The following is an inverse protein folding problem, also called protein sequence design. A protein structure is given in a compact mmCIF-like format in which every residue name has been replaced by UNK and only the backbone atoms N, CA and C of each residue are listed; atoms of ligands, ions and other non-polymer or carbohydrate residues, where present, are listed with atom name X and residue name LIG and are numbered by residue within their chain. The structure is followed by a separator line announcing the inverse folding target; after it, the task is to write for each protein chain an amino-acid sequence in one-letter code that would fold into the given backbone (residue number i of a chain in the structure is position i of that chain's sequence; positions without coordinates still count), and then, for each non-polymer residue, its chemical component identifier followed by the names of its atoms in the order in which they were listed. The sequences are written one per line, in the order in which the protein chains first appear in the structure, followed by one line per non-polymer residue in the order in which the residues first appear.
data_IF_265149790254
#
_entry.id   IF_265149790254
#
_cell.length_a   1.000
_cell.length_b   1.000
_cell.length_c   1.000
_cell.angle_alpha   90.00
_cell.angle_beta   90.00
_cell.angle_gamma   90.00
#
_symmetry.space_group_name_H-M   'P 1'
#
loop_
_entity.id
_entity.type
_entity.pdbx_description
1 polymer ?
#
# COMPACT_ATOMS: atom_id res chain seq x y z
N UNK A 1 15.06 -9.13 13.14
CA UNK A 1 13.83 -9.42 13.71
C UNK A 1 13.29 -9.90 12.44
N UNK A 2 11.90 -10.74 12.66
CA UNK A 2 11.17 -11.06 11.34
C UNK A 2 10.12 -9.50 11.23
N UNK A 3 9.96 -9.23 9.90
CA UNK A 3 9.23 -8.74 9.57
C UNK A 3 7.83 -8.73 8.89
N UNK A 4 6.17 -9.12 9.69
CA UNK A 4 5.40 -9.61 9.05
C UNK A 4 4.79 -9.03 8.00
N UNK A 5 4.13 -9.83 7.24
CA UNK A 5 2.77 -8.59 6.66
C UNK A 5 1.46 -9.78 7.25
N UNK A 6 0.19 -8.75 7.35
CA UNK A 6 -0.80 -9.54 7.93
C UNK A 6 -1.40 -9.54 6.61
N UNK A 7 -2.08 -10.05 5.72
CA UNK A 7 -3.13 -9.60 4.49
C UNK A 7 -4.10 -9.01 5.01
N UNK A 8 -5.04 -8.20 4.20
CA UNK A 8 -6.53 -7.88 4.26
C UNK A 8 -7.62 -8.58 4.86
N UNK A 9 -7.29 -9.91 4.02
CA UNK A 9 -8.42 -11.08 4.25
C UNK A 9 -7.71 -12.69 3.91
N UNK A 10 -8.98 -13.36 3.80
CA UNK A 10 -8.63 -14.97 3.92
C UNK A 10 -9.31 -15.56 2.54
N UNK A 11 -8.46 -16.38 2.13
CA UNK A 11 -9.20 -17.34 1.12
C UNK A 11 -10.48 -17.49 1.37
N UNK A 12 -11.56 -17.28 0.44
CA UNK A 12 -13.14 -17.85 0.47
C UNK A 12 -12.81 -19.54 0.85
N UNK A 13 -12.10 -20.61 0.39
CA UNK A 13 -12.22 -22.06 0.44
C UNK A 13 -10.97 -22.14 1.40
N UNK A 14 -10.73 -20.55 2.30
CA UNK A 14 -9.80 -21.51 3.66
C UNK A 14 -9.98 -21.69 4.56
N UNK A 15 -8.98 -22.15 5.29
CA UNK A 15 -9.29 -22.64 6.88
C UNK A 15 -10.04 -21.40 7.84
N UNK A 16 -9.99 -20.56 7.97
CA UNK A 16 -10.39 -19.60 8.65
C UNK A 16 -12.12 -19.72 8.07
N UNK A 17 -12.56 -19.38 7.13
CA UNK A 17 -13.70 -19.29 6.76
C UNK A 17 -14.54 -20.56 6.55
N UNK A 18 -13.54 -22.16 6.61
CA UNK A 18 -14.10 -23.29 7.32
C UNK A 18 -14.66 -23.41 8.60
N UNK A 19 -13.50 -22.77 9.29
CA UNK A 19 -13.70 -22.88 10.52
C UNK A 19 -14.88 -22.13 11.76
N UNK A 20 -14.92 -20.65 10.92
CA UNK A 20 -15.69 -19.84 11.58
C UNK A 20 -16.79 -19.21 10.45
N UNK A 21 -17.88 -19.84 9.77
CA UNK A 21 -18.55 -19.34 8.63
C UNK A 21 -19.40 -17.92 9.32
N UNK A 22 -19.50 -17.96 10.17
CA UNK A 22 -20.83 -16.62 10.49
C UNK A 22 -19.92 -15.69 10.43
N UNK A 23 -18.47 -15.60 11.23
CA UNK A 23 -17.76 -14.46 11.23
C UNK A 23 -17.44 -14.17 9.92
N UNK A 24 -17.09 -14.34 8.42
CA UNK A 24 -17.50 -14.33 7.37
C UNK A 24 -18.76 -13.93 6.41
N UNK A 25 -18.63 -12.97 5.78
CA UNK A 25 -19.84 -12.64 4.83
C UNK A 25 -19.24 -13.41 3.30
N UNK A 26 -19.67 -14.68 3.38
CA UNK A 26 -19.18 -15.31 2.11
C UNK A 26 -20.32 -14.70 0.98
N UNK A 27 -21.33 -14.13 0.61
CA UNK A 27 -21.67 -13.44 -0.26
C UNK A 27 -21.20 -12.24 -0.61
N UNK A 28 -20.04 -12.11 -0.33
CA UNK A 28 -19.46 -10.87 -0.54
C UNK A 28 -17.82 -10.75 -0.43
N UNK A 29 -17.55 -9.97 -1.50
CA UNK A 29 -15.77 -9.85 -1.74
C UNK A 29 -15.44 -8.48 -1.31
N UNK A 30 -14.18 -8.20 -0.71
CA UNK A 30 -13.58 -7.19 -0.40
C UNK A 30 -12.74 -6.66 -1.68
N UNK A 31 -12.79 -5.23 -2.00
CA UNK A 31 -11.67 -4.85 -3.29
C UNK A 31 -11.92 -3.59 -3.06
N UNK A 32 -11.78 -2.39 -4.27
CA UNK A 32 -11.26 -1.68 -4.52
C UNK A 32 -12.49 -0.82 -5.50
N UNK A 33 -13.13 0.36 -5.30
CA UNK A 33 -13.34 0.72 -6.24
C UNK A 33 -13.02 1.06 -7.61
N UNK A 34 -12.92 1.79 -8.80
CA UNK A 34 -12.71 2.39 -9.90
C UNK A 34 -12.50 3.40 -9.39
N UNK A 35 -10.70 3.60 -9.60
CA UNK A 35 -9.75 4.52 -9.51
C UNK A 35 -8.47 4.81 -11.02
N UNK A 36 -7.64 5.78 -10.70
CA UNK A 36 -6.95 6.09 -11.87
C UNK A 36 -5.64 4.67 -12.11
N UNK A 37 -5.58 4.60 -11.13
CA UNK A 37 -4.60 3.06 -10.83
C UNK A 37 -5.10 1.81 -10.93
N UNK A 38 -6.72 1.70 -11.64
CA UNK A 38 -6.94 0.59 -11.73
C UNK A 38 -8.78 1.06 -12.51
N UNK A 39 -8.73 1.52 -13.60
CA UNK A 39 -10.18 2.01 -13.59
C UNK A 39 -11.05 0.74 -13.66
N UNK A 40 -11.25 -0.12 -13.85
CA UNK A 40 -12.32 -1.33 -14.07
C UNK A 40 -12.71 -1.55 -12.17
N UNK A 41 -11.81 -1.11 -11.11
CA UNK A 41 -11.48 -1.45 -10.22
C UNK A 41 -11.14 -2.74 -9.54
N UNK A 42 -11.43 -3.26 -8.32
CA UNK A 42 -10.51 -4.40 -8.03
C UNK A 42 -11.48 -4.99 -6.97
N UNK A 43 -11.37 -6.66 -7.89
CA UNK A 43 -12.42 -7.87 -6.67
C UNK A 43 -11.01 -8.78 -6.30
N UNK A 44 -10.73 -8.27 -4.67
CA UNK A 44 -9.89 -9.15 -4.18
C UNK A 44 -10.09 -10.57 -4.08
N UNK A 45 -11.50 -11.28 -4.35
CA UNK A 45 -12.36 -11.97 -3.97
C UNK A 45 -12.43 -12.93 -2.49
N UNK A 46 -11.81 -12.04 -1.77
CA UNK A 46 -11.50 -12.66 0.09
C UNK A 46 -12.80 -12.08 0.54
N UNK A 47 -13.34 -13.07 1.22
CA UNK A 47 -15.48 -12.60 1.62
C UNK A 47 -14.39 -11.91 3.11
N UNK A 48 -15.20 -10.37 4.00
CA UNK A 48 -14.99 -9.80 4.54
C UNK A 48 -15.71 -10.31 6.26
N UNK A 49 -14.94 -9.99 7.08
CA UNK A 49 -15.53 -10.26 7.93
C UNK A 49 -16.60 -9.41 8.55
N UNK A 50 -17.45 -9.98 9.01
CA UNK A 50 -18.63 -8.98 9.81
C UNK A 50 -18.47 -8.13 10.63
N UNK A 51 -18.29 -6.89 10.89
CA UNK A 51 -18.61 -5.48 11.80
C UNK A 51 -19.08 -6.33 13.01
N UNK A 52 -20.15 -6.85 13.10
CA UNK A 52 -21.63 -7.08 14.03
C UNK A 52 -20.95 -7.71 14.56
N UNK A 53 -20.49 -9.06 13.87
CA UNK A 53 -20.31 -10.34 14.44
C UNK A 53 -18.89 -10.00 15.72
N UNK A 54 -18.10 -9.39 14.84
CA UNK A 54 -16.74 -9.22 15.26
C UNK A 54 -16.66 -8.39 16.89
N UNK A 55 -17.64 -7.31 16.88
CA UNK A 55 -18.38 -6.74 18.01
C UNK A 55 -19.07 -7.15 19.25
N UNK A 56 -19.97 -8.39 18.64
CA UNK A 56 -20.89 -9.21 19.17
C UNK A 56 -19.64 -10.22 20.20
N UNK A 57 -18.55 -10.71 19.59
CA UNK A 57 -17.40 -11.22 20.32
C UNK A 57 -16.18 -10.42 21.00
N UNK A 58 -16.49 -9.12 21.29
CA UNK A 58 -15.79 -8.51 22.06
C UNK A 58 -14.13 -8.31 20.81
N UNK A 59 -14.20 -8.35 19.69
CA UNK A 59 -13.20 -8.45 18.69
C UNK A 59 -12.04 -9.69 18.98
N UNK A 60 -12.98 -10.97 19.58
CA UNK A 60 -12.09 -11.78 20.18
C UNK A 60 -11.04 -12.48 18.89
N UNK A 61 -12.00 -12.22 17.33
CA UNK A 61 -11.30 -13.19 16.26
C UNK A 61 -10.37 -11.96 15.63
N UNK A 62 -10.36 -10.34 15.91
CA UNK A 62 -9.54 -9.70 15.55
C UNK A 62 -8.11 -9.78 16.27
N UNK A 63 -8.25 -9.87 17.81
CA UNK A 63 -7.06 -10.11 18.55
C UNK A 63 -6.37 -11.44 18.67
N UNK A 64 -7.07 -12.60 18.40
CA UNK A 64 -6.70 -13.71 18.08
C UNK A 64 -5.72 -13.57 16.91
N UNK A 65 -6.20 -13.23 15.88
CA UNK A 65 -5.47 -12.57 14.57
C UNK A 65 -4.15 -11.74 15.10
N UNK A 66 -3.82 -10.80 15.36
CA UNK A 66 -3.11 -10.06 15.92
C UNK A 66 -2.17 -11.03 16.46
N UNK A 67 -2.59 -11.83 17.86
CA UNK A 67 -1.80 -12.47 18.93
C UNK A 67 -1.04 -13.29 17.96
N UNK A 68 -1.38 -14.52 16.83
CA UNK A 68 -0.85 -15.00 15.95
C UNK A 68 0.54 -14.58 15.06
N UNK A 69 0.21 -13.42 14.54
CA UNK A 69 1.16 -12.76 13.75
C UNK A 69 1.65 -12.05 14.86
N UNK A 70 1.78 -11.84 15.85
CA UNK A 70 3.04 -10.26 16.54
C UNK A 70 3.62 -11.30 17.43
N UNK A 71 3.53 -12.69 17.69
CA UNK A 71 3.85 -13.90 18.93
C UNK A 71 5.38 -14.06 18.21
N UNK A 72 5.79 -14.13 17.33
CA UNK A 72 7.33 -14.12 16.49
C UNK A 72 7.70 -13.17 15.72
N UNK A 73 7.43 -11.79 15.78
CA UNK A 73 7.94 -11.02 14.84
C UNK A 73 8.51 -9.54 15.86
N UNK A 74 9.46 -8.93 15.16
CA UNK A 74 9.29 -7.48 15.75
C UNK A 74 8.98 -6.23 14.56
N UNK A 75 8.16 -6.04 13.94
CA UNK A 75 7.66 -5.47 13.09
C UNK A 75 6.15 -6.60 12.60
N UNK A 76 5.17 -5.65 12.31
CA UNK A 76 3.90 -6.13 11.73
C UNK A 76 3.53 -5.12 10.74
N UNK A 77 3.35 -5.59 9.28
CA UNK A 77 2.74 -4.72 8.11
C UNK A 77 1.41 -4.95 8.10
N UNK A 78 0.49 -4.24 8.20
CA UNK A 78 -0.64 -4.19 7.71
C UNK A 78 -1.35 -3.66 6.86
N UNK A 79 -1.41 -4.54 5.57
CA UNK A 79 -1.93 -4.45 4.82
C UNK A 79 -3.69 -3.85 4.28
N UNK A 80 -3.22 -2.82 3.43
CA UNK A 80 -4.76 -2.04 3.34
C UNK A 80 -5.28 -1.51 4.89
N UNK A 81 -4.20 -0.63 5.69
CA UNK A 81 -4.50 0.12 7.23
C UNK A 81 -6.19 0.60 7.12
N UNK A 82 -6.55 1.25 5.75
CA UNK A 82 -8.06 1.32 5.57
C UNK A 82 -9.13 0.65 6.05
N UNK A 83 -8.93 -0.56 6.10
CA UNK A 83 -9.78 -1.52 6.22
C UNK A 83 -10.00 -1.98 7.99
N UNK A 84 -9.36 -0.97 8.83
CA UNK A 84 -9.97 -0.57 10.08
C UNK A 84 -10.71 0.23 10.30
N UNK A 85 -11.07 1.47 9.47
CA UNK A 85 -11.85 2.14 9.07
C UNK A 85 -13.16 1.59 8.34
N UNK A 86 -13.21 1.13 6.80
CA UNK A 86 -13.80 0.99 5.86
C UNK A 86 -13.05 0.17 4.92
N UNK A 87 -14.20 -0.72 4.54
CA UNK A 87 -13.86 -2.01 3.49
C UNK A 87 -14.71 -1.89 2.47
N UNK A 88 -14.25 -1.34 1.03
CA UNK A 88 -15.35 -1.80 -0.01
C UNK A 88 -15.16 -3.61 -0.26
N UNK A 89 -17.14 -3.45 0.10
CA UNK A 89 -17.49 -4.32 -0.38
C UNK A 89 -18.27 -4.45 -1.53
N UNK A 90 -18.31 -5.80 -2.30
CA UNK A 90 -18.65 -6.01 -3.32
C UNK A 90 -19.67 -7.13 -3.46
N UNK A 91 -20.70 -7.20 -4.20
CA UNK A 91 -21.78 -8.62 -3.76
C UNK A 91 -21.41 -9.51 -4.79
N UNK A 92 -21.43 -10.72 -4.37
CA UNK A 92 -20.86 -12.04 -4.83
C UNK A 92 -21.43 -11.78 -6.28
N UNK A 93 -20.73 -12.43 -7.10
CA UNK A 93 -20.80 -12.58 -8.90
C UNK A 93 -21.31 -10.51 -9.61
N UNK A 94 -21.09 -9.87 -8.75
CA UNK A 94 -20.91 -8.44 -9.31
C UNK A 94 -19.51 -8.18 -9.71
N UNK A 95 -19.25 -6.94 -10.53
CA UNK A 95 -18.02 -5.99 -10.86
C UNK A 95 -18.10 -5.31 -9.70
N UNK A 96 -16.50 -5.09 -9.81
CA UNK A 96 -16.00 -4.16 -8.34
C UNK A 96 -16.58 -2.72 -8.79
N UNK A 97 -17.20 -2.26 -9.39
CA UNK A 97 -18.59 -0.63 -9.47
C UNK A 97 -19.04 -0.90 -8.87
N UNK A 98 -19.76 -1.98 -8.71
CA UNK A 98 -20.97 -2.20 -7.92
C UNK A 98 -21.09 -2.84 -6.55
N UNK A 99 -19.64 -1.94 -6.02
CA UNK A 99 -19.13 -2.13 -4.48
C UNK A 99 -20.47 -0.99 -3.75
N UNK A 100 -19.81 -1.25 -2.31
CA UNK A 100 -20.66 0.07 -0.93
C UNK A 100 -19.25 -0.02 -0.65
N UNK A 101 -18.41 1.05 0.35
CA UNK A 101 -17.91 1.07 1.59
C UNK A 101 -18.45 0.39 2.89
N UNK A 102 -18.47 -0.40 3.28
CA UNK A 102 -19.15 -0.69 4.64
C UNK A 102 -18.02 -0.48 5.81
N UNK A 103 -18.60 0.26 7.11
CA UNK A 103 -17.69 0.91 8.28
C UNK A 103 -18.04 0.17 8.95
N UNK A 104 -16.88 -0.18 9.72
CA UNK A 104 -16.10 -0.62 10.97
C UNK A 104 -15.49 0.50 12.09
N UNK A 105 -15.80 -0.49 13.26
CA UNK A 105 -15.45 0.00 14.15
C UNK A 105 -14.55 0.68 15.06
N UNK A 106 -13.34 1.21 13.72
CA UNK A 106 -12.21 2.08 13.84
C UNK A 106 -11.18 2.13 15.03
N UNK A 107 -12.23 3.15 15.89
CA UNK A 107 -11.16 3.15 17.30
C UNK A 107 -11.64 1.96 18.24
N UNK A 108 -12.31 1.17 18.39
CA UNK A 108 -12.21 -0.03 19.05
C UNK A 108 -11.14 -0.75 18.45
N UNK A 109 -10.76 -1.48 16.73
CA UNK A 109 -9.75 -1.73 16.49
C UNK A 109 -8.32 -1.34 16.43
N UNK A 110 -8.23 -0.12 16.74
CA UNK A 110 -7.41 0.87 16.93
C UNK A 110 -6.34 0.58 17.98
N UNK A 111 -7.61 0.47 19.42
CA UNK A 111 -7.71 0.10 20.92
C UNK A 111 -6.88 -1.23 20.77
N UNK A 112 -7.25 -2.03 20.63
CA UNK A 112 -7.14 -3.72 20.24
C UNK A 112 -5.77 -3.75 19.78
N UNK A 113 -5.00 -2.87 18.34
CA UNK A 113 -4.17 -2.99 17.52
C UNK A 113 -3.01 -2.40 18.87
N UNK A 114 -3.49 -1.26 19.22
CA UNK A 114 -2.28 -0.61 20.09
C UNK A 114 -1.98 -1.78 21.11
N UNK A 115 -3.16 -1.79 22.61
CA UNK A 115 -2.32 -2.93 23.20
C UNK A 115 -1.83 -4.12 22.72
N UNK A 116 -2.28 -5.37 21.90
CA UNK A 116 -1.68 -6.47 21.46
C UNK A 116 -0.38 -6.02 20.75
N UNK A 117 0.12 -5.12 20.12
CA UNK A 117 1.55 -3.99 19.62
C UNK A 117 2.36 -3.94 20.83
N UNK A 118 1.89 -3.42 21.91
CA UNK A 118 2.21 -3.55 23.06
C UNK A 118 2.53 -4.72 23.94
N UNK A 119 1.97 -5.81 24.25
CA UNK A 119 2.29 -6.83 24.68
C UNK A 119 2.89 -7.28 24.07
N UNK A 120 3.07 -7.28 22.52
CA UNK A 120 3.99 -8.47 22.00
C UNK A 120 5.29 -7.26 21.52
N UNK A 121 5.02 -6.34 21.80
CA UNK A 121 6.73 -5.43 21.35
C UNK A 121 6.61 -5.54 20.10
N UNK A 122 5.80 -5.54 19.19
CA UNK A 122 5.49 -5.67 17.61
C UNK A 122 5.34 -4.36 17.78
N UNK A 123 6.32 -3.72 16.51
CA UNK A 123 5.93 -2.30 15.27
C UNK A 123 4.66 -2.27 14.63
N UNK A 124 4.13 -2.08 14.56
CA UNK A 124 3.01 -1.38 13.49
C UNK A 124 3.24 -1.03 12.27
N UNK A 125 3.31 -1.14 10.91
CA UNK A 125 3.46 -0.36 10.03
C UNK A 125 2.15 -0.30 9.36
N UNK A 126 1.30 0.34 9.27
CA UNK A 126 0.07 0.52 8.20
C UNK A 126 0.18 0.71 7.02
N UNK A 127 -0.04 -0.20 5.60
CA UNK A 127 0.22 0.14 4.49
C UNK A 127 -1.35 1.05 3.84
N UNK A 128 -1.01 2.15 3.62
CA UNK A 128 -1.96 3.84 3.69
C UNK A 128 -1.65 4.30 1.98
N UNK A 129 -1.47 3.30 1.03
CA UNK A 129 -1.53 3.47 -0.39
C UNK A 129 -2.58 3.79 -1.06
N UNK A 130 -2.87 4.54 -1.94
CA UNK A 130 -4.09 4.84 -2.96
C UNK A 130 -4.63 5.81 -2.21
N UNK A 131 -5.85 5.66 -2.11
CA UNK A 131 -7.24 6.60 -1.85
C UNK A 131 -7.20 6.83 -0.24
N UNK A 132 -6.76 7.64 0.57
CA UNK A 132 -6.61 7.09 2.28
C UNK A 132 -7.51 7.92 2.36
N UNK A 133 -8.60 7.73 3.31
CA UNK A 133 -9.75 8.91 3.84
C UNK A 133 -9.04 9.31 4.98
N UNK A 134 -8.76 10.79 4.92
CA UNK A 134 -8.65 11.62 5.92
C UNK A 134 -8.67 11.69 7.37
N UNK A 135 -9.75 11.25 7.46
CA UNK A 135 -10.25 10.80 9.37
C UNK A 135 -9.02 9.35 9.72
N UNK A 136 -8.76 9.36 8.71
CA UNK A 136 -7.69 7.63 9.39
C UNK A 136 -6.36 7.74 9.48
N UNK A 137 -5.78 8.85 8.83
CA UNK A 137 -4.52 9.65 9.28
C UNK A 137 -3.98 10.13 10.32
N UNK A 138 -4.89 10.41 11.00
CA UNK A 138 -4.69 11.44 12.20
C UNK A 138 -4.54 10.19 13.50
N UNK A 139 -6.40 9.30 12.80
CA UNK A 139 -6.40 8.17 13.81
C UNK A 139 -4.85 7.27 14.10
N UNK A 140 -4.64 6.89 12.98
CA UNK A 140 -3.57 6.00 13.02
C UNK A 140 -1.96 6.76 13.36
N UNK A 141 -1.68 7.77 13.16
CA UNK A 141 -0.55 8.66 13.65
C UNK A 141 -0.49 8.66 15.22
N UNK A 142 -1.47 8.84 15.63
CA UNK A 142 -2.11 9.31 16.56
C UNK A 142 -2.01 7.93 17.91
N UNK A 143 -2.14 6.79 17.04
CA UNK A 143 -1.95 5.37 17.87
C UNK A 143 -0.68 4.89 17.64
N UNK A 144 0.24 5.54 17.33
CA UNK A 144 1.84 4.75 17.13
C UNK A 144 2.13 3.81 15.43
N UNK A 145 0.75 4.28 14.65
CA UNK A 145 1.30 3.24 13.59
C UNK A 145 1.86 4.05 12.60
N UNK A 146 2.74 3.46 11.99
CA UNK A 146 3.88 3.86 10.97
C UNK A 146 3.23 3.90 9.94
N UNK A 147 3.22 5.18 8.83
CA UNK A 147 2.66 4.69 7.38
C UNK A 147 3.78 4.38 6.24
N UNK A 148 3.41 3.72 5.72
CA UNK A 148 4.03 3.30 4.40
C UNK A 148 4.58 4.52 3.18
N UNK A 149 5.63 4.67 3.08
CA UNK A 149 6.05 5.79 2.23
C UNK A 149 6.90 5.08 0.81
N UNK A 150 6.08 5.09 -0.59
CA UNK A 150 6.31 4.65 -1.55
C UNK A 150 7.28 5.64 -2.48
N UNK A 151 8.35 5.30 -2.34
CA UNK A 151 8.46 6.64 -3.40
C UNK A 151 8.35 6.78 -4.76
N UNK A 152 7.59 5.61 -5.53
CA UNK A 152 7.22 6.19 -6.47
C UNK A 152 5.59 7.34 -6.46
N UNK A 153 4.78 7.09 -5.30
CA UNK A 153 3.87 7.98 -4.90
C UNK A 153 4.11 8.91 -4.12
N UNK A 154 5.43 9.45 -3.64
CA UNK A 154 5.67 10.40 -2.77
C UNK A 154 6.42 11.98 -3.78
N UNK A 155 5.25 12.35 -4.99
CA UNK A 155 5.54 13.42 -5.78
C UNK A 155 4.52 13.97 -5.55
N UNK A 156 4.36 15.61 -6.35
CA UNK A 156 2.92 16.28 -6.22
C UNK A 156 2.56 15.98 -7.90
N UNK A 157 1.60 16.43 -8.13
CA UNK A 157 0.64 16.30 -9.45
C UNK A 157 1.71 16.73 -10.54
N UNK A 158 2.81 17.66 -10.49
CA UNK A 158 3.73 18.36 -10.87
C UNK A 158 4.68 17.14 -11.10
N UNK A 159 4.57 16.21 -11.08
CA UNK A 159 6.17 14.96 -10.59
C UNK A 159 6.98 16.18 -10.23
N UNK A 160 6.76 16.81 -8.81
CA UNK A 160 8.38 17.14 -8.04
C UNK A 160 7.85 16.27 -6.85
N UNK A 161 9.26 15.37 -6.78
CA UNK A 161 9.47 14.16 -5.82
C UNK A 161 9.30 15.25 -4.64
N UNK A 162 8.92 14.33 -3.28
CA UNK A 162 8.87 14.97 -2.26
C UNK A 162 10.27 15.04 -1.40
N UNK A 163 11.34 16.28 -0.89
CA UNK A 163 12.62 16.05 -0.52
C UNK A 163 12.94 14.91 0.34
N UNK A 164 13.70 13.98 0.57
CA UNK A 164 14.36 12.92 1.73
C UNK A 164 13.64 13.96 2.82
N UNK A 165 14.18 14.78 3.58
CA UNK A 165 14.26 15.67 5.07
C UNK A 165 12.65 15.86 5.12
N UNK A 166 11.71 15.73 4.18
CA UNK A 166 10.41 15.90 4.17
C UNK A 166 9.37 15.04 4.48
N UNK A 167 10.16 14.17 4.45
CA UNK A 167 9.28 12.73 4.54
C UNK A 167 8.66 12.29 5.92
N UNK A 168 7.71 12.08 6.55
CA UNK A 168 6.98 12.01 7.84
C UNK A 168 7.91 11.08 8.88
N UNK A 169 8.35 11.18 9.70
CA UNK A 169 9.60 10.25 10.44
C UNK A 169 8.20 9.12 11.32
N UNK A 170 7.65 9.43 11.58
CA UNK A 170 6.82 8.25 11.62
C UNK A 170 6.12 7.21 10.51
N UNK A 171 7.34 6.83 9.75
CA UNK A 171 7.04 6.21 8.38
C UNK A 171 7.86 4.87 8.52
N UNK A 172 7.64 4.16 7.35
CA UNK A 172 8.48 3.04 6.97
C UNK A 172 8.88 3.71 5.65
N UNK A 173 10.26 3.99 4.56
CA UNK A 173 10.12 4.37 3.07
C UNK A 173 10.96 3.43 2.55
N UNK A 174 10.26 3.32 1.41
CA UNK A 174 11.18 2.01 0.51
C UNK A 174 10.75 2.45 -0.96
N UNK A 175 11.44 1.69 -1.67
CA UNK A 175 10.89 2.69 -3.37
C UNK A 175 10.36 1.63 -4.00
N UNK A 176 9.69 0.69 -3.69
CA UNK A 176 8.57 -0.03 -3.75
C UNK A 176 8.04 -1.35 -3.30
N UNK A 177 6.98 -2.05 -3.32
CA UNK A 177 6.63 -2.84 -3.16
C UNK A 177 6.95 -4.27 -3.73
N UNK A 178 5.78 -5.40 -3.18
CA UNK A 178 5.55 -6.47 -3.80
C UNK A 178 4.75 -6.59 -5.03
N UNK A 179 3.91 -5.62 -4.74
CA UNK A 179 2.51 -5.68 -6.02
C UNK A 179 3.00 -4.07 -6.76
N UNK A 180 4.18 -3.64 -6.69
CA UNK A 180 4.38 -2.81 -7.48
C UNK A 180 5.86 -3.32 -8.85
N UNK A 181 6.13 -2.69 -9.70
CA UNK A 181 6.94 -2.67 -10.95
C UNK A 181 8.63 -2.59 -9.98
N UNK A 182 9.40 -4.01 -10.47
CA UNK A 182 10.73 -3.42 -9.81
C UNK A 182 11.32 -1.83 -10.41
N UNK A 183 12.05 -1.68 -9.50
CA UNK A 183 12.94 -0.35 -10.06
C UNK A 183 13.66 -0.53 -11.60
N UNK A 184 14.07 -1.46 -12.08
CA UNK A 184 13.57 -1.31 -13.42
C UNK A 184 12.76 -1.29 -14.07
N UNK A 185 11.90 -2.26 -13.68
CA UNK A 185 10.97 -2.33 -14.61
C UNK A 185 9.87 -1.11 -14.76
N UNK A 186 9.82 -0.37 -13.53
CA UNK A 186 9.05 0.96 -13.32
C UNK A 186 10.16 1.95 -14.76
N UNK A 187 11.39 2.25 -14.77
CA UNK A 187 11.72 2.95 -15.55
C UNK A 187 11.80 2.89 -16.85
N UNK A 188 11.37 1.24 -17.04
CA UNK A 188 11.47 0.72 -18.64
C UNK A 188 9.83 0.78 -18.88
N UNK A 189 9.34 1.17 -18.19
CA UNK A 189 7.59 0.96 -18.23
C UNK A 189 7.33 -0.31 -18.81
N UNK A 190 7.91 -1.46 -17.82
CA UNK A 190 7.24 -2.55 -18.58
C UNK A 190 6.05 -3.65 -17.60
N UNK A 191 5.67 -2.74 -16.65
CA UNK A 191 4.79 -2.73 -16.38
C UNK A 191 2.98 -2.45 -16.86
N UNK A 192 3.32 -1.23 -17.77
CA UNK A 192 2.28 -0.85 -18.41
C UNK A 192 2.43 -1.39 -19.94
N UNK A 193 3.39 -2.24 -20.00
CA UNK A 193 3.44 -2.95 -21.36
C UNK A 193 2.89 -4.27 -21.32
N UNK A 194 3.01 -5.10 -19.94
CA UNK A 194 2.30 -5.82 -19.96
C UNK A 194 0.92 -5.90 -19.23
N UNK A 195 0.24 -4.93 -18.47
CA UNK A 195 -1.15 -4.29 -18.77
C UNK A 195 -1.81 -4.03 -20.01
N UNK A 196 -0.77 -3.43 -20.74
CA UNK A 196 -1.72 -3.28 -22.05
C UNK A 196 -1.85 -5.14 -23.14
N UNK A 197 -0.45 -5.78 -22.88
CA UNK A 197 -0.90 -6.95 -23.23
C UNK A 197 -1.74 -7.91 -22.91
N UNK A 198 -2.20 -7.66 -20.71
CA UNK A 198 -3.47 -8.44 -20.40
C UNK A 198 -4.37 -7.81 -20.68
N UNK A 199 -4.48 -6.82 -21.37
CA UNK A 199 -6.05 -5.70 -21.89
C UNK A 199 -6.78 -5.00 -20.39
N UNK A 200 -5.46 -4.16 -19.71
CA UNK A 200 -6.21 -3.74 -18.26
C UNK A 200 -6.21 -2.68 -18.74
N UNK A 201 -5.87 -1.93 -19.86
CA UNK A 201 -6.09 -0.59 -19.92
C UNK A 201 -7.59 -0.67 -21.28
N UNK A 202 -8.71 -0.12 -20.93
CA UNK A 202 -9.85 -0.29 -22.50
C UNK A 202 -9.84 1.20 -23.19
N UNK A 203 -8.54 1.71 -23.46
CA UNK A 203 -9.03 3.01 -24.11
C UNK A 203 -7.07 3.52 -24.50
N UNK A 204 -6.47 2.88 -25.78
CA UNK A 204 -5.29 3.46 -26.26
C UNK A 204 -4.82 4.91 -25.70
N UNK A 205 -5.88 5.94 -25.23
CA UNK A 205 -5.51 7.15 -25.05
C UNK A 205 -5.07 7.24 -23.86
N UNK A 206 -5.92 6.53 -22.45
CA UNK A 206 -5.80 6.37 -21.64
C UNK A 206 -4.15 5.49 -21.33
N UNK A 207 -3.54 4.50 -22.27
CA UNK A 207 -2.33 4.22 -22.28
C UNK A 207 -1.18 5.03 -22.84
N UNK A 208 -1.79 5.64 -23.27
CA UNK A 208 -0.84 6.97 -23.77
C UNK A 208 -0.08 8.11 -23.25
N UNK A 209 -1.58 8.25 -22.08
CA UNK A 209 -1.34 9.24 -20.90
C UNK A 209 -0.61 9.02 -19.61
N UNK A 210 -0.75 7.16 -19.55
CA UNK A 210 0.42 6.35 -18.77
C UNK A 210 1.92 6.74 -18.79
N UNK A 211 1.62 6.67 -20.10
CA UNK A 211 3.32 6.30 -20.86
C UNK A 211 3.60 7.55 -20.65
N UNK A 212 2.88 8.69 -20.89
CA UNK A 212 3.58 9.74 -20.45
C UNK A 212 4.10 11.19 -19.54
N UNK A 213 2.77 10.20 -18.60
CA UNK A 213 2.96 10.60 -17.27
C UNK A 213 4.20 9.87 -16.27
N UNK A 214 4.70 8.61 -17.09
CA UNK A 214 5.89 7.68 -16.42
C UNK A 214 7.56 8.39 -16.78
N UNK A 215 7.03 9.05 -18.29
CA UNK A 215 8.38 9.91 -18.67
C UNK A 215 8.63 11.25 -18.14
N UNK A 216 7.18 11.37 -17.25
CA UNK A 216 7.53 13.23 -16.80
C UNK A 216 7.99 12.56 -15.11
N UNK A 217 7.06 11.55 -14.82
CA UNK A 217 7.87 11.21 -12.90
C UNK A 217 9.36 10.57 -13.46
N UNK A 218 9.60 10.02 -13.99
CA UNK A 218 11.07 9.63 -14.54
C UNK A 218 11.98 10.51 -14.41
N UNK A 219 11.87 11.66 -15.06
CA UNK A 219 12.69 13.14 -15.43
C UNK A 219 12.54 13.60 -13.39
N UNK A 220 10.99 13.85 -13.22
CA UNK A 220 10.84 14.49 -11.99
C UNK A 220 12.21 13.91 -10.73
N UNK A 221 11.93 12.56 -10.90
CA UNK A 221 13.18 11.56 -9.96
C UNK A 221 14.63 12.25 -10.52
N UNK A 222 14.92 12.18 -11.59
CA UNK A 222 15.62 12.28 -11.81
C UNK A 222 16.34 13.72 -11.55
N UNK A 223 15.80 14.68 -11.61
CA UNK A 223 15.81 16.26 -11.22
C UNK A 223 16.08 15.87 -9.31
N UNK A 224 15.43 15.50 -8.87
CA UNK A 224 15.20 15.09 -7.27
C UNK A 224 16.62 14.50 -7.22
N UNK A 225 17.12 13.72 -7.41
CA UNK A 225 18.31 12.60 -7.43
C UNK A 225 19.67 14.14 -7.23
N UNK A 226 19.57 14.68 -8.65
CA UNK A 226 20.48 16.18 -8.71
C UNK A 226 20.87 16.75 -7.61
N UNK A 227 19.43 17.08 -7.68
CA UNK A 227 18.91 18.41 -6.63
C UNK A 227 19.60 18.16 -5.22
N UNK A 228 19.35 16.77 -4.35
CA UNK A 228 19.54 16.28 -3.26
C UNK A 228 21.24 15.67 -3.14
N UNK A 229 21.72 15.86 -4.60
CA UNK A 229 23.43 15.03 -4.79
C UNK A 229 23.54 13.63 -4.37
N UNK A 230 22.37 12.88 -4.87
CA UNK A 230 22.11 11.32 -4.74
C UNK A 230 22.51 10.59 -6.19
N UNK A 231 23.23 11.45 -7.19
CA UNK A 231 24.08 10.86 -7.93
C UNK A 231 25.07 12.55 -8.03
N UNK A 232 25.93 11.08 -8.73
CA UNK A 232 27.06 12.30 -9.40
C UNK A 232 26.87 13.55 -11.01
N UNK A 233 27.22 14.37 -10.82
CA UNK A 233 27.20 15.51 -11.92
C UNK A 233 27.35 15.24 -13.23
N UNK A 234 27.74 13.66 -13.27
CA UNK A 234 28.02 13.69 -14.61
C UNK A 234 27.61 12.02 -15.50
N UNK A 235 26.44 11.86 -13.85
CA UNK A 235 24.89 11.27 -14.49
C UNK A 235 24.44 12.28 -15.13
N UNK A 236 23.68 11.95 -16.86
CA UNK A 236 23.10 12.81 -17.60
C UNK A 236 21.54 13.28 -16.73
N UNK A 237 21.11 14.38 -17.66
CA UNK A 237 19.92 15.25 -16.78
C UNK A 237 18.49 14.75 -17.37
N UNK A 238 18.61 14.28 -18.87
CA UNK A 238 17.73 14.03 -19.29
C UNK A 238 17.30 12.60 -18.97
N UNK A 239 15.99 11.80 -18.35
CA UNK A 239 15.52 10.54 -17.65
C UNK A 239 15.37 9.92 -19.20
N UNK A 240 14.87 10.13 -20.52
CA UNK A 240 14.62 9.36 -21.66
C UNK A 240 15.64 8.97 -22.27
N UNK A 241 17.12 9.37 -21.75
CA UNK A 241 18.08 8.96 -22.41
C UNK A 241 19.01 8.03 -21.37
N UNK A 242 18.74 8.01 -20.23
CA UNK A 242 19.03 6.93 -19.30
C UNK A 242 18.31 5.83 -19.51
N UNK A 243 18.84 4.69 -19.52
CA UNK A 243 18.88 3.47 -18.97
C UNK A 243 18.90 3.05 -17.38
N UNK A 244 18.36 2.40 -16.52
CA UNK A 244 18.78 1.62 -15.38
C UNK A 244 20.19 1.43 -15.13
N UNK A 245 21.08 2.07 -14.98
CA UNK A 245 22.13 1.48 -14.75
C UNK A 245 22.85 1.69 -13.14
N UNK A 246 23.95 0.43 -12.56
CA UNK A 246 23.98 0.55 -11.09
C UNK A 246 24.29 1.98 -10.25
N UNK A 247 24.50 3.19 -11.19
CA UNK A 247 24.82 4.47 -10.68
C UNK A 247 23.46 5.46 -10.31
N UNK A 248 22.55 4.87 -11.34
CA UNK A 248 21.33 5.68 -10.88
C UNK A 248 20.70 4.68 -9.97
N UNK A 249 20.66 3.60 -10.26
CA UNK A 249 19.73 2.59 -8.89
C UNK A 249 20.19 2.99 -7.38
N UNK A 250 21.54 3.21 -7.37
CA UNK A 250 22.00 3.10 -6.16
C UNK A 250 21.62 5.22 -5.45
N UNK A 251 21.97 6.26 -6.50
CA UNK A 251 21.23 7.23 -6.41
C UNK A 251 19.65 7.21 -5.89
N UNK A 252 18.83 6.18 -6.24
CA UNK A 252 17.92 6.38 -5.94
C UNK A 252 17.39 5.32 -4.35
N UNK A 253 18.15 4.19 -4.17
CA UNK A 253 18.59 3.44 -2.85
C UNK A 253 18.94 5.18 -1.88
N UNK A 254 19.93 5.81 -2.64
CA UNK A 254 20.11 6.53 -1.27
C UNK A 254 19.43 7.86 -1.26
N UNK A 255 18.70 7.83 -2.23
CA UNK A 255 17.53 9.20 -1.89
C UNK A 255 16.39 8.98 -0.87
N UNK A 256 16.10 7.79 -0.75
CA UNK A 256 15.11 7.00 0.07
C UNK A 256 15.82 6.71 1.52
N UNK A 257 17.07 6.16 1.53
CA UNK A 257 18.10 6.51 2.70
C UNK A 257 18.36 7.41 3.88
N UNK A 258 18.56 8.59 2.93
CA UNK A 258 18.12 9.80 3.35
C UNK A 258 17.33 10.59 3.77
N UNK A 259 15.77 9.91 3.62
CA UNK A 259 14.91 10.44 4.19
C UNK A 259 14.92 10.19 5.51
N UNK A 260 13.81 11.33 6.36
CA UNK A 260 13.46 11.47 7.42
C UNK A 260 12.87 10.17 8.40
N UNK A 261 12.26 9.58 7.61
CA UNK A 261 11.66 8.46 8.07
C UNK A 261 12.38 7.61 8.61
N UNK A 262 11.74 7.05 9.75
CA UNK A 262 12.17 6.40 11.01
C UNK A 262 12.64 4.85 10.84
N UNK A 263 12.10 4.58 9.58
CA UNK A 263 12.28 2.98 8.63
C UNK A 263 12.55 3.12 7.30
N UNK A 264 13.60 2.26 6.77
CA UNK A 264 13.66 1.73 5.62
C UNK A 264 13.65 0.94 4.77
N UNK A 265 12.96 0.14 3.79
CA UNK A 265 12.42 -1.02 3.50
C UNK A 265 13.02 -1.16 2.15
#
# INVERSE_FOLDING_TARGET
GLYRDLAVGVAEGGAETWCDRELYCLKASVGAPPDILGPLGQNWGLPPMDPHVMAARGYQPFIDLLRANMTSCGALRIDHVMALLRLWWIPYGETADRGAYVKYPVDDLLAVLALESQRHRCMVIGEDLGTVPVEIVGKLRDSGVYSYKVLYFESDGEHHFRAPQAYPVQAMATITTHDLPTLRGYWQSDDLTLGNRLGLYPDAEILRALFADRERAKQGLLDGLHRYGCVPQKVGKKAALLGMSPLLNRGLQRYVADSASALLG
#
